data_IF_959787321452
#
_entry.id   IF_959787321452
#
_cell.length_a   1.000
_cell.length_b   1.000
_cell.length_c   1.000
_cell.angle_alpha   90.00
_cell.angle_beta   90.00
_cell.angle_gamma   90.00
#
_symmetry.space_group_name_H-M   'P 1'
#
loop_
_entity.id
_entity.type
_entity.pdbx_description
1 polymer ?
#
# COMPACT_ATOMS: atom_id res chain seq x y z
N UNK A 1 5.59 -17.43 8.93
CA UNK A 1 6.95 -17.70 7.86
C UNK A 1 6.71 -16.41 7.52
N UNK A 2 7.98 -15.41 7.47
CA UNK A 2 8.17 -14.38 7.43
C UNK A 2 8.38 -14.32 5.35
N UNK A 3 7.03 -13.45 5.14
CA UNK A 3 7.48 -13.42 3.72
C UNK A 3 8.56 -12.76 2.91
N UNK A 4 9.16 -13.40 1.62
CA UNK A 4 10.04 -12.37 0.75
C UNK A 4 9.53 -11.67 0.44
N UNK A 5 10.22 -9.90 0.34
CA UNK A 5 9.88 -9.00 -0.60
C UNK A 5 10.18 -9.68 -2.17
N UNK A 6 9.21 -8.43 -2.48
CA UNK A 6 9.09 -8.26 -4.04
C UNK A 6 10.54 -7.63 -4.42
N UNK A 7 11.86 -8.44 -5.19
CA UNK A 7 13.07 -7.96 -5.53
C UNK A 7 13.33 -6.77 -6.01
N UNK A 8 12.55 -6.19 -7.13
CA UNK A 8 12.75 -5.08 -7.37
C UNK A 8 12.53 -3.87 -6.90
N UNK A 9 11.84 -3.71 -5.81
CA UNK A 9 11.70 -2.94 -4.49
C UNK A 9 12.79 -2.51 -3.54
N UNK A 10 13.78 -3.75 -3.87
CA UNK A 10 15.35 -2.80 -2.66
C UNK A 10 14.68 -3.90 -1.54
N UNK A 11 15.53 -3.22 -0.19
CA UNK A 11 15.32 -4.20 0.71
C UNK A 11 14.08 -3.94 1.59
N UNK A 12 14.02 -5.58 2.05
CA UNK A 12 12.99 -5.62 2.56
C UNK A 12 12.83 -5.89 4.45
N UNK A 13 12.06 -4.57 4.63
CA UNK A 13 11.87 -4.49 6.46
C UNK A 13 11.28 -5.02 7.17
N UNK A 14 11.48 -6.34 7.37
CA UNK A 14 10.78 -7.62 7.88
C UNK A 14 10.21 -7.24 9.02
N UNK A 15 11.12 -6.55 9.55
CA UNK A 15 10.77 -5.57 11.38
C UNK A 15 9.75 -5.00 11.55
N UNK A 16 8.97 -4.76 10.37
CA UNK A 16 7.47 -4.06 10.13
C UNK A 16 6.28 -5.04 9.82
N UNK A 17 6.62 -6.57 9.59
CA UNK A 17 5.58 -7.34 9.36
C UNK A 17 4.21 -7.20 10.19
N UNK A 18 3.17 -6.95 9.74
CA UNK A 18 2.01 -6.75 10.39
C UNK A 18 2.15 -5.45 11.39
N UNK A 19 3.01 -4.45 10.74
CA UNK A 19 2.71 -2.95 11.41
C UNK A 19 2.77 -2.04 10.21
N UNK A 20 1.59 -1.47 9.76
CA UNK A 20 1.27 -1.01 8.82
C UNK A 20 1.70 1.00 9.03
N UNK A 21 1.33 1.31 9.83
CA UNK A 21 1.88 2.60 10.45
C UNK A 21 3.31 2.60 10.95
N UNK A 22 3.97 1.64 11.20
CA UNK A 22 5.30 1.71 11.18
C UNK A 22 6.07 1.39 9.69
N UNK A 23 5.67 0.78 9.24
CA UNK A 23 5.94 0.70 7.80
C UNK A 23 5.75 1.74 7.04
N UNK A 24 4.12 2.32 6.84
CA UNK A 24 4.45 3.56 6.48
C UNK A 24 5.28 4.55 6.74
N UNK A 25 5.79 5.07 8.07
CA UNK A 25 6.64 5.80 8.54
C UNK A 25 8.06 5.68 8.51
N UNK A 26 8.13 4.32 8.03
CA UNK A 26 9.93 4.20 7.87
C UNK A 26 10.00 4.05 6.52
N UNK A 27 8.93 3.72 5.40
CA UNK A 27 9.21 4.11 4.13
C UNK A 27 8.78 5.43 3.29
N UNK A 28 8.18 6.36 4.12
CA UNK A 28 8.53 7.82 4.38
C UNK A 28 9.72 8.08 4.08
N UNK A 29 10.78 7.77 5.68
CA UNK A 29 11.74 8.37 5.92
C UNK A 29 12.88 7.66 5.04
N UNK A 30 12.72 6.39 4.68
CA UNK A 30 14.18 5.90 3.88
C UNK A 30 13.80 6.77 2.65
N UNK A 31 12.61 6.69 1.89
CA UNK A 31 12.05 6.67 0.28
C UNK A 31 12.92 5.39 -0.56
N UNK A 32 12.67 4.20 -0.42
CA UNK A 32 13.34 3.61 -0.86
C UNK A 32 12.72 1.93 0.30
N UNK A 33 12.85 1.18 -0.28
CA UNK A 33 12.24 -0.44 -0.04
C UNK A 33 11.07 -0.55 0.05
N UNK A 34 10.55 -1.63 0.71
CA UNK A 34 9.71 -2.52 1.12
C UNK A 34 9.29 -3.51 2.27
N UNK A 35 8.00 -3.09 2.66
CA UNK A 35 7.28 -4.17 3.84
C UNK A 35 6.57 -5.45 3.20
N UNK A 36 7.04 -6.46 3.07
CA UNK A 36 6.35 -7.41 2.72
C UNK A 36 5.73 -8.12 3.82
N UNK A 37 4.09 -8.12 3.38
CA UNK A 37 2.78 -8.59 4.37
C UNK A 37 2.79 -7.58 5.60
N UNK A 38 3.12 -6.23 4.99
CA UNK A 38 2.80 -5.06 5.48
C UNK A 38 1.49 -4.98 6.51
N UNK A 39 0.69 -5.10 5.67
CA UNK A 39 -1.29 -5.32 6.26
C UNK A 39 -1.06 -6.62 5.99
N UNK A 40 -2.33 -6.83 6.85
CA UNK A 40 -2.92 -8.31 6.82
C UNK A 40 -4.79 -7.74 7.08
N UNK A 41 -5.12 -8.68 5.81
CA UNK A 41 -7.27 -8.07 5.78
C UNK A 41 -7.27 -9.73 5.73
N UNK A 42 -8.00 -10.26 6.10
CA UNK A 42 -8.81 -11.81 6.32
C UNK A 42 -9.32 -12.43 5.18
N UNK A 43 -9.63 -11.63 3.99
CA UNK A 43 -10.27 -12.04 2.58
C UNK A 43 -8.90 -12.25 1.91
N UNK A 44 -7.64 -11.50 2.18
CA UNK A 44 -7.11 -11.26 1.29
C UNK A 44 -5.61 -12.09 1.46
N UNK A 45 -5.56 -11.86 2.96
CA UNK A 45 -4.13 -11.99 3.63
C UNK A 45 -3.25 -11.52 3.42
N UNK A 46 -2.18 -10.94 3.58
CA UNK A 46 -1.00 -10.69 3.56
C UNK A 46 -0.56 -9.68 2.85
N UNK A 47 -0.52 -8.54 2.62
CA UNK A 47 -0.42 -7.51 1.10
C UNK A 47 0.88 -6.66 1.63
N UNK A 48 1.77 -6.48 0.98
CA UNK A 48 2.94 -5.86 0.82
C UNK A 48 2.59 -4.14 0.30
N UNK A 49 3.43 -3.49 1.05
CA UNK A 49 3.84 -2.01 1.11
C UNK A 49 5.24 -1.62 0.67
N UNK A 50 5.34 -1.08 -0.76
CA UNK A 50 6.45 -1.14 -1.32
C UNK A 50 6.75 0.85 -1.65
N UNK A 51 7.65 0.94 -1.47
CA UNK A 51 8.38 2.68 -2.02
C UNK A 51 7.72 2.95 -3.16
N UNK A 52 8.37 1.86 -4.07
CA UNK A 52 7.72 2.34 -5.19
C UNK A 52 8.27 3.42 -5.94
N UNK A 53 8.03 3.98 -7.03
CA UNK A 53 8.16 5.06 -8.23
C UNK A 53 6.89 5.91 -7.78
N UNK A 54 6.73 6.86 -9.40
CA UNK A 54 5.88 8.06 -9.13
C UNK A 54 4.96 7.31 -10.51
N UNK A 55 4.38 6.05 -10.25
CA UNK A 55 3.22 5.81 -10.90
C UNK A 55 2.63 4.45 -10.47
N UNK A 56 3.36 4.16 -9.37
CA UNK A 56 2.74 3.30 -8.42
C UNK A 56 3.60 3.27 -7.06
N UNK A 57 2.71 2.23 -5.87
CA UNK A 57 3.32 2.25 -4.61
C UNK A 57 3.25 3.69 -3.70
N UNK A 58 3.91 3.64 -2.54
CA UNK A 58 3.46 4.77 -1.32
C UNK A 58 4.30 6.00 -1.92
N UNK A 59 5.25 6.22 -2.63
CA UNK A 59 6.09 7.62 -3.17
C UNK A 59 5.00 8.16 -4.50
N UNK A 60 4.35 7.28 -5.18
CA UNK A 60 3.18 7.88 -5.55
C UNK A 60 2.13 8.27 -5.55
N UNK A 61 1.56 7.87 -4.35
CA UNK A 61 0.15 7.82 -3.58
C UNK A 61 0.55 9.75 -2.86
N UNK A 62 1.94 9.41 -2.26
CA UNK A 62 2.27 10.79 -1.89
C UNK A 62 2.74 12.36 -2.77
N UNK A 63 3.46 11.82 -4.16
CA UNK A 63 3.22 12.40 -5.30
C UNK A 63 1.56 13.56 -5.57
N UNK A 64 1.03 12.36 -5.74
CA UNK A 64 -0.48 12.10 -6.46
C UNK A 64 -1.17 13.25 -5.68
N UNK A 65 -1.19 12.79 -4.47
CA UNK A 65 -2.12 13.75 -3.50
C UNK A 65 -1.44 14.79 -2.87
N UNK A 66 -0.29 15.40 -3.07
CA UNK A 66 0.29 16.37 -2.94
C UNK A 66 0.09 17.16 -3.40
N UNK A 67 -0.11 16.74 -5.24
CA UNK A 67 -0.34 18.23 -6.25
C UNK A 67 -2.21 18.23 -5.93
N UNK A 68 -2.77 17.39 -5.55
CA UNK A 68 -4.12 17.62 -5.27
C UNK A 68 -4.30 18.25 -4.66
N UNK A 69 -4.28 18.01 -3.38
CA UNK A 69 -4.65 19.24 -2.06
C UNK A 69 -3.47 19.36 -1.20
N UNK A 70 -2.42 19.49 -1.41
CA UNK A 70 -1.25 19.82 -0.81
C UNK A 70 -0.52 18.60 -0.02
N UNK A 71 0.45 18.93 0.32
CA UNK A 71 1.76 17.48 1.20
C UNK A 71 0.79 17.69 2.90
N UNK A 72 0.43 18.22 3.17
CA UNK A 72 -0.22 17.49 4.78
C UNK A 72 -1.08 16.97 4.48
N UNK A 73 -1.86 17.40 3.52
CA UNK A 73 -3.88 16.55 3.20
C UNK A 73 -3.20 15.04 2.81
N UNK A 74 -1.96 15.40 1.70
CA UNK A 74 -1.57 14.12 1.15
C UNK A 74 -0.70 12.83 2.51
N UNK A 75 -0.55 13.70 3.55
CA UNK A 75 0.11 12.94 4.55
C UNK A 75 -0.69 12.47 5.16
N UNK A 76 -1.59 13.03 5.89
CA UNK A 76 -2.85 12.82 6.69
C UNK A 76 -3.99 11.45 6.19
N UNK A 77 -3.87 11.44 4.34
CA UNK A 77 -4.22 10.14 3.67
C UNK A 77 -3.59 8.97 3.86
N UNK A 78 -2.32 9.33 3.28
CA UNK A 78 -1.36 8.09 3.81
C UNK A 78 -1.47 7.18 5.48
N UNK A 79 -1.51 8.39 6.48
CA UNK A 79 -1.80 7.86 7.60
C UNK A 79 -3.07 7.23 7.80
N UNK A 80 -4.20 7.33 6.97
CA UNK A 80 -5.51 6.83 7.19
C UNK A 80 -5.72 5.63 6.52
N UNK A 81 -4.75 5.04 5.51
CA UNK A 81 -4.23 4.22 4.53
C UNK A 81 -4.93 2.76 5.37
N UNK A 82 -3.79 2.80 6.40
CA UNK A 82 -4.46 1.33 7.22
C UNK A 82 -6.03 1.00 7.45
N UNK A 83 -6.72 2.06 7.72
CA UNK A 83 -8.10 1.62 8.18
C UNK A 83 -8.65 1.30 7.04
N UNK A 84 -8.37 2.33 6.09
CA UNK A 84 -8.76 1.92 4.39
C UNK A 84 -8.51 0.59 4.17
N UNK A 85 -7.83 -0.14 3.87
CA UNK A 85 -7.34 -1.22 4.09
C UNK A 85 -7.56 -2.28 4.69
N UNK A 86 -8.00 -1.97 5.94
CA UNK A 86 -8.42 -2.74 7.08
C UNK A 86 -9.97 -3.36 6.47
N UNK A 87 -10.92 -1.74 6.74
CA UNK A 87 -12.34 -2.10 6.86
C UNK A 87 -12.87 -1.13 5.61
N UNK A 88 -11.75 -1.34 4.51
CA UNK A 88 -12.81 -0.76 3.28
C UNK A 88 -13.79 -2.16 2.66
N UNK A 89 -14.71 -1.51 1.90
CA UNK A 89 -15.39 -2.73 1.14
C UNK A 89 -14.75 -3.35 0.01
N UNK A 90 -14.81 -4.33 -0.23
CA UNK A 90 -13.58 -4.84 -1.23
C UNK A 90 -14.67 -5.39 -2.68
N UNK A 91 -14.18 -4.46 -3.53
CA UNK A 91 -14.78 -5.20 -4.91
C UNK A 91 -13.56 -5.72 -5.94
N UNK A 92 -13.39 -7.26 -6.11
CA UNK A 92 -12.95 -7.89 -6.79
C UNK A 92 -12.93 -7.77 -7.72
N UNK A 93 -11.79 -7.71 -8.77
CA UNK A 93 -11.92 -7.90 -10.23
C UNK A 93 -10.92 -9.05 -10.03
N UNK A 94 -9.62 -9.57 -11.75
CA UNK A 94 -9.20 -10.66 -11.60
C UNK A 94 -7.93 -10.68 -11.61
N UNK A 95 -7.40 -9.32 -11.50
CA UNK A 95 -5.79 -8.84 -11.28
C UNK A 95 -5.90 -8.03 -10.14
N UNK A 96 -6.68 -7.20 -9.54
CA UNK A 96 -7.12 -6.27 -8.93
C UNK A 96 -7.81 -6.45 -7.50
N UNK A 97 -7.92 -5.67 -6.62
CA UNK A 97 -9.06 -5.24 -5.71
C UNK A 97 -8.87 -3.99 -5.22
N UNK A 98 -10.54 -3.69 -5.61
CA UNK A 98 -10.60 -1.90 -4.87
C UNK A 98 -10.82 -1.85 -3.62
N UNK A 99 -10.51 -1.86 -2.95
CA UNK A 99 -11.27 -1.22 -1.49
C UNK A 99 -11.41 0.13 -1.44
N UNK A 100 -12.76 0.19 -0.57
CA UNK A 100 -13.44 2.00 -0.70
C UNK A 100 -13.90 2.08 0.89
N UNK A 101 -13.87 3.45 0.87
CA UNK A 101 -14.69 3.79 2.03
C UNK A 101 -15.48 5.06 1.41
N UNK A 102 -16.38 5.77 2.17
CA UNK A 102 -16.89 6.96 1.83
C UNK A 102 -16.46 8.16 1.44
N UNK A 103 -15.16 8.09 1.65
CA UNK A 103 -14.15 9.27 1.53
C UNK A 103 -12.84 8.90 0.82
N UNK A 104 -12.73 8.01 0.49
CA UNK A 104 -11.33 7.13 -0.22
C UNK A 104 -11.03 5.97 -0.74
N UNK A 105 -10.30 5.59 -2.02
CA UNK A 105 -10.38 4.55 -2.45
C UNK A 105 -8.68 4.12 -2.43
N UNK A 106 -8.21 2.87 -2.31
CA UNK A 106 -7.09 2.24 -2.44
C UNK A 106 -7.63 0.92 -3.55
N UNK A 107 -6.38 0.80 -4.29
CA UNK A 107 -6.18 -0.35 -5.29
C UNK A 107 -4.57 -1.29 -4.95
N UNK A 108 -4.95 -2.32 -4.46
CA UNK A 108 -4.58 -3.39 -4.63
C UNK A 108 -4.20 -4.36 -5.95
N UNK A 109 -2.86 -4.53 -5.87
CA UNK A 109 -2.57 -5.75 -7.21
C UNK A 109 -2.56 -7.09 -6.36
N UNK A 110 -3.04 -8.15 -6.98
CA UNK A 110 -3.79 -9.37 -6.46
C UNK A 110 -2.23 -10.38 -6.97
N UNK A 111 -1.37 -9.92 -7.70
CA UNK A 111 -0.28 -10.50 -8.34
C UNK A 111 1.03 -9.15 -8.23
N UNK A 112 2.16 -9.99 -8.56
CA UNK A 112 3.33 -9.61 -9.08
C UNK A 112 4.30 -10.28 -9.93
N UNK A 113 4.64 -9.50 -10.86
CA UNK A 113 5.14 -10.82 -12.34
C UNK A 113 4.45 -12.25 -12.28
N UNK A 114 3.14 -12.34 -12.33
CA UNK A 114 2.42 -13.75 -12.31
C UNK A 114 2.31 -14.50 -11.06
N UNK A 115 2.93 -13.58 -9.84
CA UNK A 115 2.98 -14.58 -8.46
C UNK A 115 1.75 -13.71 -7.89
N UNK A 116 0.64 -14.78 -7.39
CA UNK A 116 -0.36 -14.78 -6.89
C UNK A 116 -0.37 -14.35 -5.54
N UNK A 117 0.38 -14.66 -4.84
CA UNK A 117 1.11 -14.73 -3.42
C UNK A 117 1.48 -13.06 -3.01
N UNK A 118 1.83 -12.47 -4.26
CA UNK A 118 2.42 -11.48 -3.70
C UNK A 118 1.57 -9.96 -4.48
N UNK A 119 0.35 -10.07 -3.20
CA UNK A 119 -0.62 -8.77 -3.27
C UNK A 119 0.73 -7.36 -2.92
N UNK A 120 0.07 -6.21 -3.31
CA UNK A 120 0.50 -5.23 -3.01
C UNK A 120 -0.07 -3.77 -3.50
N UNK A 121 0.19 -3.01 -2.28
CA UNK A 121 -0.35 -2.13 -2.68
C UNK A 121 -0.19 -0.96 -4.00
N UNK A 122 -1.02 -0.10 -4.98
CA UNK A 122 -0.88 0.08 -6.21
C UNK A 122 -0.60 1.46 -6.00
N UNK A 123 -1.78 2.06 -5.71
CA UNK A 123 -2.25 3.82 -5.38
C UNK A 123 -3.38 3.71 -4.37
N UNK A 124 -3.66 5.06 -3.73
CA UNK A 124 -4.74 5.40 -3.24
C UNK A 124 -5.19 7.04 -3.01
N UNK A 125 -6.75 7.05 -3.38
CA UNK A 125 -6.97 8.81 -3.86
C UNK A 125 -8.21 8.57 -2.70
N UNK A 126 -8.72 9.79 -2.43
CA UNK A 126 -10.05 10.90 -2.20
C UNK A 126 -11.02 10.45 -3.12
N UNK A 127 -12.31 10.06 -2.90
CA UNK A 127 -13.72 9.76 -3.28
C UNK A 127 -14.13 11.19 -3.70
N UNK A 128 -14.22 11.01 -5.07
CA UNK A 128 -14.69 12.43 -5.79
C UNK A 128 -16.41 12.41 -5.11
#
# INVERSE_FOLDING_TARGET
MQKEGLSEFGVNYKEFYHKPKDAIKHLLKTKEGQVAGAFYRPDLGDINLVWGDSNKGLKHILERRTSDKGRQAALKFIEELPELIQNGEAKYGETRVYLYSDKAQAVISLDYKGNKDNKWIVTGYWKN
#
